data_IF_060111057020
#
_entry.id   IF_060111057020
#
_cell.length_a   1.000
_cell.length_b   1.000
_cell.length_c   1.000
_cell.angle_alpha   90.00
_cell.angle_beta   90.00
_cell.angle_gamma   90.00
#
_symmetry.space_group_name_H-M   'P 1'
#
loop_
_entity.id
_entity.type
_entity.pdbx_description
1 polymer ?
#
# COMPACT_ATOMS: atom_id res chain seq x y z
N UNK A 1 -27.54 -33.18 -20.05
CA UNK A 1 -26.56 -32.92 -20.81
C UNK A 1 -25.81 -33.96 -20.90
N UNK A 2 -25.87 -35.47 -20.09
CA UNK A 2 -25.36 -36.84 -20.22
C UNK A 2 -23.92 -37.06 -19.58
N UNK A 3 -23.06 -35.30 -18.49
CA UNK A 3 -22.25 -35.23 -18.17
C UNK A 3 -20.93 -35.13 -19.11
N UNK A 4 -21.69 -34.36 -20.28
CA UNK A 4 -20.68 -33.85 -21.38
C UNK A 4 -20.88 -32.76 -21.51
N UNK A 5 -20.72 -31.69 -20.08
CA UNK A 5 -21.09 -30.57 -20.20
C UNK A 5 -20.98 -29.61 -19.03
N UNK A 6 -19.45 -28.80 -18.73
CA UNK A 6 -19.53 -28.38 -17.67
C UNK A 6 -19.35 -26.54 -17.60
N UNK A 7 -20.23 -26.18 -16.57
CA UNK A 7 -20.40 -24.64 -16.94
C UNK A 7 -19.64 -24.18 -15.42
N UNK A 8 -18.76 -23.61 -15.62
CA UNK A 8 -18.03 -22.33 -14.55
C UNK A 8 -18.67 -20.96 -14.24
N UNK A 9 -18.64 -20.57 -13.69
CA UNK A 9 -18.85 -19.10 -13.30
C UNK A 9 -18.32 -18.80 -12.21
N UNK A 10 -17.78 -17.41 -12.63
CA UNK A 10 -17.21 -16.44 -11.70
C UNK A 10 -17.49 -15.52 -10.99
N UNK A 11 -17.56 -14.98 -9.47
CA UNK A 11 -17.88 -13.73 -9.22
C UNK A 11 -16.59 -12.90 -8.25
N UNK A 12 -16.87 -11.76 -7.83
CA UNK A 12 -16.20 -11.10 -7.22
C UNK A 12 -16.34 -11.17 -5.86
N UNK A 13 -18.05 -11.64 -5.43
CA UNK A 13 -18.21 -11.54 -4.23
C UNK A 13 -18.45 -12.97 -4.30
N UNK A 14 -18.23 -14.12 -2.68
CA UNK A 14 -18.39 -15.38 -2.58
C UNK A 14 -19.96 -15.27 -2.78
N UNK A 15 -20.79 -16.47 -3.00
CA UNK A 15 -21.59 -16.23 -3.25
C UNK A 15 -22.54 -16.76 -1.81
N UNK A 16 -21.96 -17.43 -1.05
CA UNK A 16 -22.73 -17.36 0.36
C UNK A 16 -22.93 -15.89 1.00
N UNK A 17 -21.69 -15.01 0.69
CA UNK A 17 -21.86 -13.47 1.25
C UNK A 17 -23.07 -12.27 0.62
N UNK A 18 -23.41 -12.98 -0.67
CA UNK A 18 -24.98 -12.25 -1.13
C UNK A 18 -26.30 -12.15 -0.34
N UNK A 19 -26.17 -11.62 0.57
CA UNK A 19 -27.40 -11.46 1.13
C UNK A 19 -28.73 -10.64 1.28
N UNK A 20 -28.12 -10.22 -0.15
CA UNK A 20 -29.12 -9.11 -0.51
C UNK A 20 -30.30 -9.29 -1.49
N UNK A 21 -30.09 -10.25 -2.35
CA UNK A 21 -30.87 -11.17 -3.17
C UNK A 21 -31.86 -12.25 -2.09
N UNK A 22 -32.77 -11.38 -1.89
CA UNK A 22 -34.04 -12.50 -1.33
C UNK A 22 -34.98 -13.11 -2.62
N UNK A 23 -35.09 -14.17 -2.77
CA UNK A 23 -35.67 -14.66 -3.75
C UNK A 23 -35.33 -16.37 -4.19
N UNK A 24 -36.37 -16.99 -4.69
CA UNK A 24 -36.65 -18.55 -5.14
C UNK A 24 -35.41 -19.00 -5.73
N UNK A 25 -35.05 -18.02 -6.87
CA UNK A 25 -33.55 -18.08 -7.76
C UNK A 25 -32.70 -18.14 -7.46
N UNK A 26 -32.44 -17.80 -5.98
CA UNK A 26 -30.94 -17.64 -5.39
C UNK A 26 -30.38 -19.32 -5.08
N UNK A 27 -31.31 -20.03 -4.29
CA UNK A 27 -31.57 -21.15 -3.79
C UNK A 27 -31.16 -22.09 -5.09
N UNK A 28 -31.61 -21.94 -6.40
CA UNK A 28 -31.60 -22.90 -7.08
C UNK A 28 -30.30 -22.48 -7.83
N UNK A 29 -29.82 -21.16 -7.87
CA UNK A 29 -28.77 -21.47 -8.45
C UNK A 29 -27.06 -21.60 -7.35
N UNK A 30 -27.81 -21.63 -6.37
CA UNK A 30 -26.39 -22.61 -5.17
C UNK A 30 -26.92 -24.06 -5.06
N UNK A 31 -27.87 -24.60 -5.51
CA UNK A 31 -27.93 -25.54 -5.43
C UNK A 31 -27.46 -26.46 -6.37
N UNK A 32 -27.16 -25.51 -7.67
CA UNK A 32 -26.75 -26.14 -9.18
C UNK A 32 -25.10 -25.84 -9.22
N UNK A 33 -24.86 -25.52 -8.42
CA UNK A 33 -23.00 -25.03 -8.36
C UNK A 33 -22.46 -25.99 -7.06
N UNK A 34 -22.40 -26.98 -6.90
CA UNK A 34 -22.04 -27.58 -5.59
C UNK A 34 -20.65 -27.42 -5.42
N UNK A 35 -19.11 -27.69 -6.22
CA UNK A 35 -18.22 -26.94 -6.41
C UNK A 35 -17.88 -25.60 -6.15
N UNK A 36 -17.60 -24.88 -5.36
CA UNK A 36 -17.18 -23.52 -4.38
C UNK A 36 -15.60 -23.41 -4.75
N UNK A 37 -15.00 -22.38 -5.10
CA UNK A 37 -13.66 -21.88 -4.79
C UNK A 37 -13.57 -21.19 -4.19
N UNK A 38 -13.21 -20.65 -2.94
CA UNK A 38 -13.15 -19.02 -3.01
C UNK A 38 -11.41 -18.33 -3.20
N UNK A 39 -11.11 -18.08 -3.84
CA UNK A 39 -9.51 -17.15 -3.90
C UNK A 39 -9.73 -16.14 -2.26
N UNK A 40 -8.26 -16.54 -1.81
CA UNK A 40 -8.48 -16.04 -0.33
C UNK A 40 -6.94 -14.72 -0.67
N UNK A 41 -7.51 -13.80 0.19
CA UNK A 41 -6.47 -12.59 -0.07
C UNK A 41 -4.90 -13.04 0.29
N UNK A 42 -4.72 -14.01 0.54
CA UNK A 42 -3.40 -14.75 0.38
C UNK A 42 -2.93 -15.12 -0.79
N UNK A 43 -3.54 -15.42 -1.51
CA UNK A 43 -3.67 -16.19 -2.82
C UNK A 43 -3.05 -14.62 -3.71
N UNK A 44 -3.32 -13.45 -3.34
CA UNK A 44 -3.05 -11.82 -4.04
C UNK A 44 -1.66 -11.69 -3.74
N UNK A 45 -1.21 -12.12 -2.60
CA UNK A 45 0.32 -11.96 -2.21
C UNK A 45 1.35 -11.95 -2.88
N UNK A 46 0.93 -14.06 -3.18
CA UNK A 46 1.25 -14.56 -4.05
C UNK A 46 1.46 -14.42 -5.65
N UNK A 47 0.40 -13.78 -6.01
CA UNK A 47 -0.03 -13.28 -7.47
C UNK A 47 1.12 -12.35 -7.68
N UNK A 48 1.05 -11.46 -6.93
CA UNK A 48 2.20 -9.85 -7.06
C UNK A 48 3.35 -10.71 -6.85
N UNK A 49 4.37 -11.43 -6.00
CA UNK A 49 5.50 -12.04 -5.86
C UNK A 49 5.96 -12.54 -7.12
N UNK A 50 4.70 -13.97 -7.49
CA UNK A 50 5.30 -14.97 -8.60
C UNK A 50 5.12 -14.50 -9.98
N UNK A 51 4.02 -13.22 -10.19
CA UNK A 51 3.55 -12.82 -11.82
C UNK A 51 4.20 -11.19 -12.19
N UNK A 52 4.22 -10.54 -11.03
CA UNK A 52 4.29 -9.06 -10.98
C UNK A 52 6.01 -8.71 -10.76
N UNK A 53 6.44 -9.51 -9.65
CA UNK A 53 7.75 -9.33 -9.30
C UNK A 53 8.48 -10.10 -9.54
N UNK A 54 8.37 -11.36 -10.45
CA UNK A 54 9.14 -11.98 -11.08
C UNK A 54 10.44 -11.97 -11.42
N UNK A 55 11.73 -12.42 -11.17
CA UNK A 55 13.08 -12.24 -11.68
C UNK A 55 13.53 -12.98 -12.47
N UNK A 56 14.77 -12.37 -13.60
CA UNK A 56 15.46 -13.38 -14.36
C UNK A 56 16.42 -13.96 -13.07
N UNK A 57 17.17 -15.20 -13.72
CA UNK A 57 18.34 -15.76 -13.12
C UNK A 57 19.15 -15.10 -12.19
N UNK A 58 19.41 -14.01 -13.49
CA UNK A 58 20.54 -13.21 -13.33
C UNK A 58 20.05 -11.60 -12.16
N UNK A 59 18.61 -11.25 -12.15
CA UNK A 59 18.36 -10.55 -11.39
C UNK A 59 17.98 -11.26 -9.79
N UNK A 60 18.17 -12.80 -9.14
CA UNK A 60 18.03 -13.22 -8.58
C UNK A 60 19.39 -13.36 -7.72
N UNK A 61 20.68 -13.64 -8.70
CA UNK A 61 21.74 -13.84 -8.24
C UNK A 61 22.25 -12.56 -7.54
N UNK A 62 21.43 -11.57 -8.15
CA UNK A 62 22.13 -9.79 -7.86
C UNK A 62 21.80 -9.45 -6.69
N UNK A 63 20.51 -9.71 -6.44
CA UNK A 63 19.78 -9.20 -5.10
C UNK A 63 20.20 -10.79 -3.94
N UNK A 64 20.55 -11.62 -4.33
CA UNK A 64 20.93 -12.64 -3.39
C UNK A 64 22.76 -11.73 -2.79
N UNK A 65 23.34 -11.05 -3.73
CA UNK A 65 24.83 -10.41 -3.18
C UNK A 65 24.21 -9.41 -2.71
N UNK A 66 23.27 -8.81 -3.11
CA UNK A 66 22.75 -7.32 -2.36
C UNK A 66 22.09 -7.38 -1.22
N UNK A 67 21.53 -8.64 -0.90
CA UNK A 67 21.11 -8.88 0.65
C UNK A 67 22.53 -9.21 1.29
N UNK A 68 23.39 -10.17 0.72
CA UNK A 68 24.78 -10.39 1.57
C UNK A 68 25.53 -9.27 2.15
N UNK A 69 25.65 -8.37 1.50
CA UNK A 69 25.96 -6.94 1.77
C UNK A 69 25.50 -6.18 2.67
N UNK A 70 23.76 -5.91 2.55
CA UNK A 70 22.83 -5.19 3.28
C UNK A 70 22.20 -5.52 4.28
N UNK A 71 22.70 -6.95 4.47
CA UNK A 71 21.62 -7.77 5.58
C UNK A 71 21.37 -7.15 7.04
N UNK A 72 22.46 -6.15 6.91
CA UNK A 72 22.22 -5.75 8.54
C UNK A 72 21.90 -3.99 8.49
N UNK A 73 21.40 -3.38 7.14
CA UNK A 73 20.92 -2.15 7.15
C UNK A 73 19.46 -2.29 7.07
N UNK A 74 19.63 -3.68 6.03
CA UNK A 74 17.93 -4.09 5.98
C UNK A 74 16.83 -4.36 7.28
N UNK A 75 17.93 -5.18 8.38
CA UNK A 75 17.17 -5.55 9.42
C UNK A 75 16.80 -4.22 10.57
N UNK A 76 17.68 -3.30 10.40
CA UNK A 76 17.40 -2.05 11.12
C UNK A 76 16.74 -1.02 10.72
N UNK A 77 16.87 -0.90 9.17
CA UNK A 77 16.17 -0.15 8.72
C UNK A 77 14.24 -0.06 9.12
N UNK A 78 13.46 -0.96 9.14
CA UNK A 78 12.33 -1.36 9.41
C UNK A 78 11.84 -1.79 10.31
N UNK A 79 12.35 -1.37 11.57
CA UNK A 79 12.25 -1.24 12.63
C UNK A 79 10.88 -0.38 13.05
N UNK A 80 9.50 -0.80 13.24
CA UNK A 80 8.46 0.48 13.50
C UNK A 80 8.43 0.50 14.97
N UNK A 81 8.20 1.93 15.90
CA UNK A 81 8.10 2.41 17.04
C UNK A 81 6.74 1.85 17.54
N UNK A 82 5.97 1.81 18.51
CA UNK A 82 5.11 1.61 18.48
C UNK A 82 3.99 1.13 17.78
N UNK A 83 4.20 0.06 16.99
CA UNK A 83 3.17 -0.71 16.21
C UNK A 83 2.65 -2.15 16.90
N UNK A 84 1.16 -2.19 17.11
CA UNK A 84 0.37 -3.15 17.04
C UNK A 84 0.48 -4.35 15.94
N UNK A 85 0.34 -3.89 15.09
CA UNK A 85 0.61 -4.79 13.83
C UNK A 85 1.72 -5.18 13.56
N UNK A 86 1.89 -7.06 13.33
CA UNK A 86 3.19 -6.92 12.92
C UNK A 86 4.12 -6.76 11.82
N UNK A 87 4.50 -5.88 12.13
CA UNK A 87 5.12 -5.00 10.35
C UNK A 87 6.42 -5.29 10.51
N UNK A 88 7.36 -6.37 10.10
CA UNK A 88 8.07 -6.69 9.31
C UNK A 88 8.72 -6.33 8.36
N UNK A 89 10.43 -6.28 8.76
CA UNK A 89 11.10 -5.89 7.40
C UNK A 89 11.29 -7.92 6.73
N UNK A 90 12.28 -7.91 5.76
CA UNK A 90 13.09 -9.01 5.87
C UNK A 90 13.50 -9.73 6.56
N UNK A 91 12.80 -10.97 6.24
CA UNK A 91 13.15 -12.12 7.55
C UNK A 91 14.77 -12.75 6.78
N UNK A 92 14.77 -13.00 5.74
CA UNK A 92 15.91 -13.53 5.39
C UNK A 92 15.81 -13.20 3.68
N UNK A 93 16.93 -14.00 3.30
CA UNK A 93 17.23 -13.80 1.55
C UNK A 93 16.17 -14.16 0.31
N UNK A 94 15.57 -15.27 0.77
CA UNK A 94 14.72 -15.80 -0.22
C UNK A 94 13.82 -14.47 -0.33
N UNK A 95 13.03 -14.22 1.33
CA UNK A 95 12.27 -13.33 1.15
C UNK A 95 12.56 -11.80 0.64
N UNK A 96 13.51 -11.27 0.71
CA UNK A 96 13.85 -10.14 -0.08
C UNK A 96 14.15 -10.37 -1.56
N UNK A 97 14.50 -11.32 -2.14
CA UNK A 97 14.63 -11.74 -3.56
C UNK A 97 13.03 -11.42 -3.99
N UNK A 98 12.17 -12.20 -3.17
CA UNK A 98 11.11 -12.91 -3.71
C UNK A 98 10.02 -11.47 -4.01
N UNK A 99 10.23 -10.00 -2.61
CA UNK A 99 9.40 -9.33 -2.51
C UNK A 99 10.27 -7.93 -2.79
N UNK A 100 11.75 -8.02 -3.58
CA UNK A 100 11.95 -7.15 -3.86
C UNK A 100 11.32 -6.01 -5.28
N UNK A 101 10.69 -4.98 -5.48
CA UNK A 101 11.68 -3.58 -4.15
C UNK A 101 10.92 -3.75 -3.29
N UNK A 102 9.97 -3.96 -2.97
CA UNK A 102 8.70 -4.05 -1.71
C UNK A 102 9.23 -4.78 -0.57
N UNK A 103 9.19 -4.18 0.51
CA UNK A 103 9.39 -4.39 1.94
C UNK A 103 8.31 -5.41 2.26
N UNK A 104 8.69 -6.91 3.09
CA UNK A 104 7.29 -7.29 3.35
C UNK A 104 5.98 -6.72 4.45
N UNK A 105 6.57 -5.42 5.11
CA UNK A 105 5.23 -4.17 5.80
C UNK A 105 4.30 -4.21 4.65
N UNK A 106 4.59 -3.68 3.71
CA UNK A 106 3.73 -2.92 3.10
C UNK A 106 3.10 -3.64 2.46
N UNK A 107 2.90 -5.25 2.52
CA UNK A 107 1.81 -5.78 1.92
C UNK A 107 0.32 -6.57 2.98
N UNK A 108 0.93 -6.19 4.14
CA UNK A 108 0.03 -6.13 5.31
C UNK A 108 -0.46 -4.76 5.49
N UNK A 109 0.52 -3.91 5.79
CA UNK A 109 -0.20 -2.48 6.00
C UNK A 109 -1.34 -2.17 4.71
N UNK A 110 -0.87 -2.31 3.32
CA UNK A 110 -1.73 -1.84 1.92
C UNK A 110 -3.26 -2.56 2.26
N UNK A 111 -3.00 -4.02 2.26
CA UNK A 111 -4.41 -4.59 3.16
C UNK A 111 -5.52 -3.89 3.91
N UNK A 112 -4.38 -3.48 5.32
CA UNK A 112 -5.46 -2.47 6.21
C UNK A 112 -5.93 -1.26 5.28
N UNK A 113 -5.26 -0.75 4.83
CA UNK A 113 -4.79 0.79 3.96
C UNK A 113 -6.40 0.62 3.25
N UNK A 114 -6.63 -0.45 2.40
CA UNK A 114 -7.75 -0.73 1.86
C UNK A 114 -8.77 -0.82 2.10
N UNK A 115 -8.33 -1.82 3.54
CA UNK A 115 -10.39 -1.92 4.23
C UNK A 115 -10.80 -1.15 4.75
N UNK A 116 -9.81 -0.10 5.34
CA UNK A 116 -10.41 0.85 6.37
C UNK A 116 -10.82 2.14 5.58
N UNK A 117 -10.07 2.61 4.00
CA UNK A 117 -10.71 3.34 3.40
C UNK A 117 -12.51 3.05 2.80
N UNK A 118 -12.40 1.57 2.32
CA UNK A 118 -13.56 1.23 2.34
C UNK A 118 -14.77 1.22 3.28
N UNK A 119 -14.53 0.76 4.72
CA UNK A 119 -15.26 1.20 6.30
C UNK A 119 -15.47 2.38 6.17
N UNK A 120 -14.55 3.21 6.46
CA UNK A 120 -15.12 4.81 6.02
C UNK A 120 -15.41 5.64 5.12
N UNK A 121 -15.96 4.94 3.69
CA UNK A 121 -16.71 5.39 3.10
C UNK A 121 -16.26 6.33 2.17
N UNK A 122 -15.12 6.51 2.22
CA UNK A 122 -14.03 7.42 1.36
C UNK A 122 -13.83 7.15 -0.12
N UNK A 123 -14.04 5.75 -0.67
CA UNK A 123 -14.40 5.32 -1.21
C UNK A 123 -15.48 5.49 -2.40
N UNK A 124 -15.36 5.92 -3.62
CA UNK A 124 -16.60 5.71 -4.84
C UNK A 124 -17.16 4.19 -4.79
N UNK A 125 -18.61 3.50 -5.36
CA UNK A 125 -18.75 2.99 -5.80
C UNK A 125 -17.93 1.51 -6.45
N UNK A 126 -16.31 2.07 -6.91
CA UNK A 126 -16.04 1.21 -7.66
C UNK A 126 -14.39 0.36 -7.30
N UNK A 127 -14.52 0.40 -5.66
CA UNK A 127 -13.30 -0.24 -4.73
C UNK A 127 -14.14 -1.26 -4.62
N UNK A 128 -14.62 -2.01 -5.38
CA UNK A 128 -15.82 -3.03 -5.39
C UNK A 128 -14.72 -4.21 -5.09
N UNK A 129 -13.58 -4.72 -5.40
CA UNK A 129 -12.46 -5.84 -5.46
C UNK A 129 -10.99 -5.32 -4.33
N UNK A 130 -10.53 -5.66 -3.43
CA UNK A 130 -9.32 -5.35 -2.81
C UNK A 130 -8.24 -6.08 -3.28
N UNK A 131 -8.97 -7.11 -3.88
CA UNK A 131 -7.53 -7.97 -4.58
C UNK A 131 -7.19 -6.90 -5.91
N UNK A 132 -8.15 -6.37 -6.39
CA UNK A 132 -7.54 -6.16 -7.88
C UNK A 132 -7.05 -4.56 -8.03
N UNK A 133 -7.42 -3.99 -6.93
CA UNK A 133 -6.73 -2.87 -6.30
C UNK A 133 -5.28 -2.92 -5.62
N UNK A 134 -5.25 -4.18 -5.16
CA UNK A 134 -4.06 -4.23 -4.75
C UNK A 134 -2.95 -4.96 -5.51
N UNK A 135 -3.25 -5.60 -6.80
CA UNK A 135 -2.46 -5.77 -7.73
C UNK A 135 -1.96 -4.80 -8.44
N UNK A 136 -3.15 -3.89 -8.31
CA UNK A 136 -2.58 -2.50 -9.13
C UNK A 136 -2.16 -1.55 -8.95
N UNK A 137 -2.30 -1.67 -7.39
CA UNK A 137 -1.29 -0.71 -6.44
C UNK A 137 0.36 -1.01 -6.72
N UNK A 138 0.52 -2.38 -6.47
CA UNK A 138 1.62 -2.85 -6.57
C UNK A 138 2.32 -2.78 -7.69
N UNK A 139 1.75 -2.73 -8.70
CA UNK A 139 2.13 -3.14 -10.28
C UNK A 139 2.55 -1.35 -10.83
N UNK A 140 1.62 -0.36 -10.40
CA UNK A 140 2.00 0.75 -10.84
C UNK A 140 3.07 1.19 -9.85
N UNK A 141 3.02 0.93 -8.80
CA UNK A 141 4.32 1.00 -7.47
C UNK A 141 5.63 1.33 -7.93
N UNK A 142 5.79 -0.24 -8.26
CA UNK A 142 6.72 -1.27 -9.08
C UNK A 142 7.47 -0.04 -10.53
N UNK A 143 6.45 -0.05 -11.25
CA UNK A 143 6.46 0.78 -12.78
C UNK A 143 7.00 2.21 -12.26
N UNK A 144 6.75 2.82 -11.20
CA UNK A 144 7.04 4.60 -10.66
C UNK A 144 8.26 4.52 -10.58
N UNK A 145 8.99 3.00 -10.39
CA UNK A 145 10.81 3.20 -9.66
C UNK A 145 11.19 2.54 -10.79
N UNK A 146 11.25 1.86 -11.61
CA UNK A 146 11.54 1.07 -12.92
C UNK A 146 13.11 1.31 -13.71
N UNK A 147 13.18 2.48 -13.27
CA UNK A 147 14.13 3.55 -14.12
C UNK A 147 15.09 3.41 -12.78
N UNK A 148 15.29 3.61 -11.61
CA UNK A 148 16.15 3.52 -10.60
C UNK A 148 16.75 2.29 -10.33
N UNK A 149 17.53 2.61 -9.90
CA UNK A 149 19.45 1.15 -9.67
C UNK A 149 18.82 0.58 -8.70
N UNK A 150 19.34 -0.23 -8.74
CA UNK A 150 19.33 -1.97 -7.35
C UNK A 150 19.20 -1.57 -6.04
N UNK A 151 19.08 -0.62 -5.74
CA UNK A 151 18.98 -0.11 -4.26
C UNK A 151 17.77 0.45 -3.97
N UNK A 152 17.07 0.48 -4.55
CA UNK A 152 15.66 1.47 -4.68
C UNK A 152 14.75 0.66 -4.40
N UNK A 153 14.39 1.46 -3.12
CA UNK A 153 13.16 0.65 -2.34
C UNK A 153 11.46 1.66 -2.91
N UNK A 154 10.45 0.76 -2.83
CA UNK A 154 9.13 1.82 -3.25
C UNK A 154 8.70 2.21 -2.02
N UNK A 155 8.42 3.50 -2.46
CA UNK A 155 7.95 4.50 -1.04
C UNK A 155 6.74 3.96 -0.81
N UNK A 156 6.29 4.06 0.48
CA UNK A 156 4.90 3.78 0.28
C UNK A 156 3.45 4.61 -0.07
N UNK A 157 4.10 5.88 -0.01
CA UNK A 157 3.12 7.08 -0.97
C UNK A 157 2.44 7.04 -2.07
N UNK A 158 3.53 6.06 -3.04
CA UNK A 158 3.30 5.79 -4.29
C UNK A 158 2.15 5.04 -4.28
N UNK A 159 1.27 3.99 -3.34
CA UNK A 159 -0.02 3.43 -3.83
C UNK A 159 -0.85 4.44 -3.27
N UNK A 160 -0.26 5.73 -3.11
CA UNK A 160 -1.60 6.92 -2.90
C UNK A 160 -2.05 7.09 -5.01
N UNK A 161 -1.32 7.04 -5.49
CA UNK A 161 -1.22 7.51 -6.84
C UNK A 161 -2.66 6.67 -7.73
N UNK A 162 -2.80 5.16 -7.32
CA UNK A 162 -3.51 4.03 -8.14
C UNK A 162 -4.67 4.50 -7.06
N UNK A 163 -4.77 5.06 -5.60
CA UNK A 163 -6.05 4.73 -4.96
C UNK A 163 -6.88 6.61 -5.45
N UNK A 164 -6.26 7.39 -5.64
CA UNK A 164 -6.60 8.45 -5.61
C UNK A 164 -7.83 8.52 -6.59
N UNK A 165 -7.81 7.81 -7.81
CA UNK A 165 -9.15 7.99 -8.40
C UNK A 165 -10.47 7.58 -7.89
N UNK A 166 -10.45 6.33 -6.99
CA UNK A 166 -11.31 5.95 -5.88
C UNK A 166 -11.57 7.02 -4.57
N UNK A 167 -10.96 7.90 -4.61
CA UNK A 167 -11.02 8.42 -3.53
C UNK A 167 -11.95 9.68 -3.55
N UNK A 168 -12.85 10.38 -2.25
CA UNK A 168 -13.73 10.86 -2.41
C UNK A 168 -13.27 12.50 -2.81
N UNK A 169 -13.68 13.32 -3.14
CA UNK A 169 -13.15 14.73 -4.21
C UNK A 169 -12.54 15.34 -3.12
N UNK A 170 -13.00 15.58 -2.07
CA UNK A 170 -12.66 16.03 -0.79
C UNK A 170 -11.25 15.97 -0.32
N UNK A 171 -10.78 14.82 -0.34
CA UNK A 171 -9.64 14.01 -0.50
C UNK A 171 -8.73 14.78 -1.59
N UNK A 172 -9.07 14.99 -2.20
CA UNK A 172 -8.16 15.06 -3.88
C UNK A 172 -7.97 16.07 -3.42
N UNK A 173 -9.22 16.65 -3.28
CA UNK A 173 -8.83 18.21 -3.19
C UNK A 173 -7.98 18.92 -2.48
N UNK A 174 -7.88 18.60 -1.20
CA UNK A 174 -6.66 18.72 -0.19
C UNK A 174 -5.27 18.28 -1.06
N UNK A 175 -5.23 16.93 -1.48
CA UNK A 175 -3.96 16.89 -1.95
C UNK A 175 -3.63 17.86 -3.22
N UNK A 176 -4.52 18.16 -4.08
CA UNK A 176 -4.16 19.20 -5.64
C UNK A 176 -3.71 20.56 -4.64
N UNK A 177 -4.82 20.85 -4.02
CA UNK A 177 -4.25 22.27 -3.12
C UNK A 177 -3.02 22.69 -2.65
N UNK A 178 -2.71 21.24 -2.03
CA UNK A 178 -1.13 21.37 -1.66
C UNK A 178 -0.17 21.09 -2.61
N UNK A 179 -0.28 20.80 -4.37
CA UNK A 179 0.10 20.48 -5.44
C UNK A 179 0.19 21.98 -5.65
N UNK A 180 -0.76 22.52 -5.86
CA UNK A 180 -0.57 23.76 -6.19
C UNK A 180 -0.14 24.81 -5.57
N UNK A 181 0.29 24.80 -4.39
CA UNK A 181 0.99 25.62 -3.66
C UNK A 181 2.46 25.60 -3.48
N UNK A 182 2.84 24.16 -3.72
CA UNK A 182 4.24 23.60 -4.29
C UNK A 182 4.45 24.24 -5.33
N UNK A 183 3.48 24.38 -6.18
CA UNK A 183 4.00 24.63 -7.90
C UNK A 183 4.34 26.25 -8.13
N UNK A 184 3.52 26.99 -7.01
CA UNK A 184 3.37 28.68 -6.52
C UNK A 184 4.90 28.88 -5.63
N UNK A 185 5.57 27.99 -5.43
CA UNK A 185 6.26 28.48 -3.86
C UNK A 185 5.72 28.80 -2.87
N UNK A 186 4.86 28.49 -2.66
CA UNK A 186 3.80 28.85 -1.09
C UNK A 186 4.20 28.31 -0.35
N UNK A 187 5.13 28.47 0.31
CA UNK A 187 5.53 27.66 1.63
C UNK A 187 5.47 25.84 1.59
N UNK A 188 5.44 25.35 0.68
CA UNK A 188 5.01 24.13 0.39
C UNK A 188 6.03 23.64 -0.54
N UNK A 189 6.79 22.49 -0.10
CA UNK A 189 7.67 22.01 -1.22
C UNK A 189 7.07 20.32 -1.75
N UNK A 190 7.40 19.82 -3.09
CA UNK A 190 6.96 18.40 -3.62
C UNK A 190 7.18 17.24 -2.59
N UNK A 191 8.26 17.52 -1.87
CA UNK A 191 8.41 16.59 -0.88
C UNK A 191 7.40 16.75 0.23
N UNK A 192 7.10 17.56 1.17
CA UNK A 192 5.52 17.88 1.75
C UNK A 192 4.12 16.93 0.69
N UNK A 193 4.01 17.09 -0.79
CA UNK A 193 2.99 16.16 -1.02
C UNK A 193 3.77 14.38 -0.91
N UNK A 194 4.08 14.56 -0.87
CA UNK A 194 4.63 12.62 -0.95
C UNK A 194 4.17 12.47 0.79
N UNK A 195 4.39 12.99 1.78
CA UNK A 195 4.37 12.78 3.07
C UNK A 195 2.72 13.27 3.04
N UNK A 196 1.71 14.19 3.16
CA UNK A 196 0.89 14.21 2.94
C UNK A 196 0.26 13.28 2.06
N UNK A 197 0.22 12.57 1.08
CA UNK A 197 -0.08 11.38 0.92
C UNK A 197 -0.19 10.14 1.50
N UNK A 198 1.08 9.95 2.32
CA UNK A 198 1.67 9.13 2.82
C UNK A 198 0.67 8.81 4.52
N UNK A 199 0.00 10.35 4.65
CA UNK A 199 -0.45 10.37 5.96
C UNK A 199 -2.17 10.24 5.79
N UNK A 200 -2.37 10.57 4.29
CA UNK A 200 -3.63 10.24 4.55
C UNK A 200 -4.37 8.75 4.11
N UNK A 201 -2.60 7.50 3.27
CA UNK A 201 -2.85 6.36 3.24
C UNK A 201 -3.35 5.34 4.77
N UNK A 202 -2.49 6.65 6.05
CA UNK A 202 -2.41 5.72 7.23
C UNK A 202 -3.13 6.36 7.93
N UNK A 203 -4.07 7.11 7.57
CA UNK A 203 -5.00 7.86 8.38
C UNK A 203 -5.84 7.01 9.73
N UNK A 204 -6.36 5.86 8.62
CA UNK A 204 -7.18 5.26 9.35
C UNK A 204 -7.00 3.43 10.08
N UNK A 205 -5.64 3.97 10.16
CA UNK A 205 -4.80 2.65 10.49
C UNK A 205 -4.59 2.41 11.89
N UNK A 206 -5.25 2.70 12.93
CA UNK A 206 -4.80 2.83 14.10
C UNK A 206 -3.49 2.11 14.62
N UNK A 207 -2.83 1.03 14.09
CA UNK A 207 -1.91 0.26 14.27
C UNK A 207 -0.75 0.90 14.56
N UNK A 208 -0.50 1.56 13.31
CA UNK A 208 0.71 2.05 13.18
C UNK A 208 0.75 3.41 13.76
N UNK A 209 1.61 4.33 14.27
CA UNK A 209 2.10 5.37 14.99
C UNK A 209 2.51 6.89 13.95
N UNK A 210 2.07 7.59 13.36
CA UNK A 210 2.33 8.00 12.37
C UNK A 210 3.39 9.42 12.99
N UNK A 211 4.40 8.74 13.63
CA UNK A 211 5.56 9.87 14.18
C UNK A 211 6.75 9.84 13.19
N UNK A 212 7.39 10.36 13.48
CA UNK A 212 9.02 11.05 12.06
C UNK A 212 9.17 9.69 11.97
N UNK A 213 9.40 8.68 13.02
CA UNK A 213 10.44 7.74 12.86
C UNK A 213 9.89 6.55 11.89
N UNK A 214 8.15 6.47 12.27
CA UNK A 214 7.38 5.35 11.60
C UNK A 214 7.54 6.29 9.82
N UNK A 215 6.98 7.53 9.84
CA UNK A 215 7.22 8.07 8.50
C UNK A 215 8.66 7.90 8.02
N UNK A 216 9.89 8.21 8.33
CA UNK A 216 10.47 7.87 8.00
C UNK A 216 10.90 6.03 7.19
N UNK A 217 10.86 5.07 8.17
CA UNK A 217 10.41 4.21 7.46
C UNK A 217 9.54 3.58 5.93
N UNK A 218 8.31 4.81 6.17
CA UNK A 218 7.53 4.44 4.80
C UNK A 218 7.85 5.40 3.98
N UNK A 219 8.83 6.37 4.03
CA UNK A 219 9.12 7.22 3.12
C UNK A 219 10.48 6.61 2.26
N UNK A 220 11.26 5.67 3.14
CA UNK A 220 12.13 5.05 2.33
C UNK A 220 12.28 4.68 1.19
N UNK A 221 13.15 4.92 0.10
CA UNK A 221 13.43 5.01 -1.27
C UNK A 221 14.14 4.19 -2.05
N UNK A 222 15.26 4.10 -0.89
CA UNK A 222 16.52 3.64 -0.95
C UNK A 222 17.26 2.62 0.40
N UNK A 223 17.72 1.58 0.09
CA UNK A 223 18.81 0.95 1.24
C UNK A 223 19.73 1.52 1.49
N UNK A 224 20.25 2.57 1.11
CA UNK A 224 21.41 2.89 0.91
C UNK A 224 21.12 4.22 2.61
N UNK A 225 20.21 4.66 2.51
CA UNK A 225 19.72 5.63 3.08
C UNK A 225 20.21 5.93 4.21
N UNK A 226 20.86 7.01 4.93
CA UNK A 226 21.07 6.95 6.36
C UNK A 226 19.62 7.56 7.01
N UNK A 227 19.30 6.76 8.37
CA UNK A 227 18.45 7.52 8.99
C UNK A 227 18.25 8.73 9.56
N UNK A 228 19.36 9.39 9.87
CA UNK A 228 19.34 10.85 10.03
C UNK A 228 18.65 11.55 9.30
N UNK A 229 19.77 11.94 8.23
CA UNK A 229 19.16 12.98 7.17
C UNK A 229 17.51 13.06 7.11
N UNK A 230 16.91 11.94 6.64
CA UNK A 230 16.00 11.91 5.74
C UNK A 230 14.88 12.07 7.57
N UNK A 231 14.99 12.29 8.80
CA UNK A 231 14.13 12.61 9.82
C UNK A 231 13.95 13.93 9.90
N UNK A 232 15.15 14.62 9.62
CA UNK A 232 15.01 16.09 9.70
C UNK A 232 14.46 17.05 8.69
N UNK A 233 14.68 15.96 6.98
CA UNK A 233 13.76 16.75 6.08
C UNK A 233 11.99 16.75 6.06
N UNK A 234 11.81 15.12 6.92
CA UNK A 234 10.96 14.97 7.36
C UNK A 234 9.92 15.87 8.46
N UNK A 235 10.93 16.07 9.09
CA UNK A 235 10.25 16.96 10.23
C UNK A 235 10.08 18.84 10.03
N UNK A 236 10.78 19.24 9.00
CA UNK A 236 11.25 20.64 8.21
C UNK A 236 9.38 20.27 7.58
N UNK A 237 9.24 19.26 6.27
CA UNK A 237 7.92 19.21 6.05
C UNK A 237 6.83 19.41 6.63
N UNK A 238 6.61 18.16 7.53
CA UNK A 238 5.26 17.81 8.76
C UNK A 238 5.11 19.25 9.22
N UNK A 239 6.88 20.44 9.58
CA UNK A 239 6.18 21.54 10.39
C UNK A 239 5.94 22.36 9.27
N UNK A 240 5.94 22.56 7.47
CA UNK A 240 5.23 23.04 7.16
C UNK A 240 3.81 22.87 6.87
N UNK A 241 3.68 21.07 6.64
CA UNK A 241 2.26 21.19 6.34
C UNK A 241 1.24 21.58 7.73
N UNK A 242 1.91 21.38 8.94
CA UNK A 242 1.34 21.84 10.24
C UNK A 242 1.24 23.45 9.73
N UNK A 243 1.97 23.96 9.89
CA UNK A 243 1.21 25.57 9.44
C UNK A 243 0.36 26.21 8.77
N UNK A 244 0.37 25.88 7.76
CA UNK A 244 -0.55 25.75 5.97
C UNK A 244 -1.78 24.91 6.46
N UNK A 245 -2.12 24.62 7.95
CA UNK A 245 -3.30 23.44 8.26
C UNK A 245 -4.13 22.51 6.87
N UNK A 246 -2.62 21.62 6.50
CA UNK A 246 -2.62 20.21 6.03
C UNK A 246 -2.86 19.18 6.87
N UNK A 247 -1.99 19.07 7.89
CA UNK A 247 -1.59 18.22 8.92
C UNK A 247 -1.77 18.49 10.77
N UNK A 248 -2.48 18.22 11.04
CA UNK A 248 -2.75 18.01 13.03
C UNK A 248 -1.09 17.51 13.71
N UNK A 249 -1.21 18.01 14.38
CA UNK A 249 -0.19 17.81 15.18
C UNK A 249 -0.85 17.22 16.78
N UNK A 250 -0.82 16.17 17.10
CA UNK A 250 -0.99 15.80 18.64
C UNK A 250 -0.02 14.95 19.46
N UNK A 251 1.04 15.83 20.35
CA UNK A 251 2.00 15.23 20.70
C UNK A 251 3.67 14.73 19.56
N UNK A 252 3.45 13.79 19.70
CA UNK A 252 4.52 13.09 18.37
C UNK A 252 4.05 12.15 17.37
N UNK A 253 2.66 12.74 17.42
CA UNK A 253 1.68 11.97 16.09
C UNK A 253 1.39 13.03 15.42
N UNK A 254 1.13 12.81 13.56
CA UNK A 254 0.63 13.89 12.47
C UNK A 254 -0.85 13.11 11.93
N UNK A 255 -1.34 14.03 11.78
CA UNK A 255 -2.47 13.62 11.12
C UNK A 255 -2.91 14.24 10.25
N UNK A 256 -3.09 13.69 8.56
CA UNK A 256 -4.28 14.25 7.66
C UNK A 256 -5.46 14.65 8.35
N UNK A 257 -5.30 16.18 7.49
CA UNK A 257 -6.57 17.13 7.67
C UNK A 257 -7.55 16.99 6.73
N UNK A 258 -8.82 16.97 6.84
CA UNK A 258 -10.16 17.31 5.82
C UNK A 258 -9.90 18.72 5.72
N UNK A 259 -10.78 19.23 5.13
CA UNK A 259 -11.38 20.47 5.02
C UNK A 259 -12.65 19.89 5.65
#
# INVERSE_FOLDING_TARGET
CGGRVWVMVTSQEAIDSITKISGDDFSKIQGRFNIRLSLSSSSVDEVIKKRILAKTEIAEQLLKQQYEKNHQVLKNLFTFSYAILDLKGYAGEGEFVETYPFVPYQFRLMQNVLAEIRKHGNSGKHLSSGERSMLSSFQEAAQAIQNKDEFALVPFYLFYDTLHTFLDSSIRRVIDRCQDAADHHDGIEQYDINILKLLYLVRYVDDIKANVDNISILMAEDIRTDKISPRLEIQQSLDRLVSQNYVSRAGDTYTFLTD
#
